data_IF_091927018536
#
_entry.id   IF_091927018536
#
_cell.length_a   1.000
_cell.length_b   1.000
_cell.length_c   1.000
_cell.angle_alpha   90.00
_cell.angle_beta   90.00
_cell.angle_gamma   90.00
#
_symmetry.space_group_name_H-M   'P 1'
#
loop_
_entity.id
_entity.type
_entity.pdbx_description
1 polymer ?
#
# COMPACT_ATOMS: atom_id res chain seq x y z
N UNK A 1 13.33 2.79 -16.44
CA UNK A 1 13.34 1.78 -14.98
C UNK A 1 11.75 0.85 -15.19
N UNK A 2 12.97 -0.60 -15.33
CA UNK A 2 11.63 -1.86 -15.93
C UNK A 2 11.14 -2.10 -14.41
N UNK A 3 11.17 -1.96 -13.32
CA UNK A 3 10.89 -2.91 -12.10
C UNK A 3 9.88 -2.48 -11.24
N UNK A 4 9.71 -1.01 -11.20
CA UNK A 4 8.66 0.13 -10.63
C UNK A 4 7.09 -0.34 -11.49
N UNK A 5 7.20 -0.56 -12.75
CA UNK A 5 6.02 -0.87 -13.34
C UNK A 5 5.56 -2.73 -13.65
N UNK A 6 6.61 -3.40 -12.96
CA UNK A 6 6.21 -4.75 -13.16
C UNK A 6 5.12 -5.56 -12.26
N UNK A 7 4.08 -5.75 -12.88
CA UNK A 7 3.41 -6.24 -11.60
C UNK A 7 3.37 -7.25 -10.43
N UNK A 8 4.44 -7.99 -10.92
CA UNK A 8 5.19 -9.36 -10.20
C UNK A 8 5.39 -8.28 -8.82
N UNK A 9 6.17 -7.38 -8.75
CA UNK A 9 7.63 -6.97 -8.22
C UNK A 9 6.10 -6.37 -7.74
N UNK A 10 5.11 -5.00 -7.96
CA UNK A 10 4.67 -4.80 -7.29
C UNK A 10 3.96 -5.27 -6.34
N UNK A 11 3.13 -6.61 -6.92
CA UNK A 11 2.62 -7.43 -5.55
C UNK A 11 3.13 -8.41 -5.04
N UNK A 12 4.35 -8.69 -5.05
CA UNK A 12 5.40 -8.88 -4.13
C UNK A 12 5.61 -7.82 -2.63
N UNK A 13 5.59 -6.72 -3.29
CA UNK A 13 6.12 -5.61 -2.91
C UNK A 13 4.32 -5.36 -1.54
N UNK A 14 3.46 -5.61 -2.32
CA UNK A 14 2.48 -5.65 -1.56
C UNK A 14 2.64 -6.66 -0.23
N UNK A 15 2.65 -7.81 -0.99
CA UNK A 15 2.47 -9.15 0.11
C UNK A 15 3.73 -8.61 1.19
N UNK A 16 4.93 -8.68 1.20
CA UNK A 16 5.60 -8.05 2.35
C UNK A 16 5.68 -6.59 3.25
N UNK A 17 6.56 -5.93 1.99
CA UNK A 17 6.17 -4.71 2.73
C UNK A 17 5.01 -4.11 3.03
N UNK A 18 4.33 -3.65 2.28
CA UNK A 18 2.88 -3.79 2.42
C UNK A 18 1.83 -4.05 3.84
N UNK A 19 1.80 -5.08 3.89
CA UNK A 19 1.32 -6.09 4.21
C UNK A 19 2.01 -6.28 5.90
N UNK A 20 3.48 -6.35 6.06
CA UNK A 20 3.98 -6.39 7.08
C UNK A 20 4.34 -5.30 8.36
N UNK A 21 4.22 -5.41 9.54
CA UNK A 21 4.45 -6.87 9.97
C UNK A 21 2.68 -7.27 9.90
N UNK A 22 2.98 -8.64 9.70
CA UNK A 22 1.94 -9.74 9.65
C UNK A 22 1.15 -10.04 11.04
N UNK A 23 1.52 -10.06 12.06
CA UNK A 23 1.10 -10.56 13.12
C UNK A 23 1.59 -9.67 14.39
N UNK A 24 0.56 -9.46 15.51
CA UNK A 24 -1.21 -9.75 15.28
C UNK A 24 -2.21 -9.62 14.32
N UNK A 25 -1.88 -8.40 13.50
CA UNK A 25 -2.07 -8.29 12.49
C UNK A 25 -1.27 -7.20 11.32
N UNK A 26 -1.71 -6.70 9.60
CA UNK A 26 -0.84 -6.15 9.69
C UNK A 26 -0.45 -5.04 9.83
N UNK A 27 0.37 -3.84 9.86
CA UNK A 27 0.72 -2.81 10.73
C UNK A 27 0.00 -1.72 9.94
N UNK A 28 -0.31 -1.75 8.40
CA UNK A 28 -1.12 -0.93 7.86
C UNK A 28 -2.74 -1.19 8.03
N UNK A 29 -3.61 -1.78 8.18
CA UNK A 29 -4.60 -2.16 9.06
C UNK A 29 -4.71 -1.81 10.11
N UNK A 30 -3.71 -2.17 11.33
CA UNK A 30 -4.09 -1.49 12.52
C UNK A 30 -4.41 0.30 12.59
N UNK A 31 -2.81 0.58 11.69
CA UNK A 31 -3.12 2.12 11.58
C UNK A 31 -4.21 2.65 10.81
N UNK A 32 -4.57 2.17 9.96
CA UNK A 32 -6.24 2.48 8.97
C UNK A 32 -7.14 2.69 10.30
N UNK A 33 -7.66 1.56 11.24
CA UNK A 33 -8.60 1.18 12.40
C UNK A 33 -8.48 2.56 13.28
N UNK A 34 -6.93 2.76 13.11
CA UNK A 34 -6.29 3.77 14.60
C UNK A 34 -7.28 5.25 14.30
N UNK A 35 -6.54 5.36 12.96
CA UNK A 35 -6.89 6.88 12.13
C UNK A 35 -8.59 6.82 11.73
N UNK A 36 -9.48 5.68 11.89
CA UNK A 36 -10.72 5.48 11.96
C UNK A 36 -11.23 5.82 13.18
N UNK A 37 -10.79 5.70 14.20
CA UNK A 37 -10.71 5.78 15.53
C UNK A 37 -10.67 7.12 15.98
N UNK A 38 -9.97 7.99 15.22
CA UNK A 38 -9.61 9.91 15.21
C UNK A 38 -8.32 10.23 15.61
N UNK A 39 -7.07 8.69 15.33
CA UNK A 39 -5.58 9.51 15.44
C UNK A 39 -5.35 9.77 16.23
N UNK A 40 -5.62 9.44 17.79
CA UNK A 40 -5.14 10.35 18.80
C UNK A 40 -3.92 9.99 19.18
N UNK A 41 -3.28 10.64 19.71
CA UNK A 41 -1.66 10.21 20.16
C UNK A 41 -0.97 9.40 18.98
N UNK A 42 -1.34 10.04 17.80
CA UNK A 42 -0.49 9.51 16.12
C UNK A 42 0.86 10.48 16.43
N UNK A 43 2.04 9.85 16.49
CA UNK A 43 3.33 10.69 16.41
C UNK A 43 3.61 10.53 15.11
N UNK A 44 4.41 11.08 14.34
CA UNK A 44 5.01 11.52 12.88
C UNK A 44 5.77 10.00 12.29
N UNK A 45 6.01 8.92 13.47
CA UNK A 45 6.52 8.01 12.72
C UNK A 45 5.17 6.62 12.67
N UNK A 46 3.70 6.59 13.24
CA UNK A 46 2.53 6.22 12.76
C UNK A 46 2.23 6.54 11.88
N UNK A 47 2.15 8.11 10.96
CA UNK A 47 1.88 8.21 9.78
C UNK A 47 2.77 7.80 9.18
N UNK A 48 3.80 8.28 9.03
CA UNK A 48 5.10 6.95 8.05
C UNK A 48 5.06 5.62 7.71
N UNK A 49 4.73 5.34 8.77
CA UNK A 49 3.77 3.48 8.62
C UNK A 49 2.79 3.48 8.04
N UNK A 50 1.77 4.72 7.87
CA UNK A 50 0.83 4.33 6.72
C UNK A 50 1.85 4.67 5.26
N UNK A 51 1.86 5.83 5.56
CA UNK A 51 2.62 5.98 4.06
C UNK A 51 3.66 5.08 3.34
N UNK A 52 4.76 4.49 4.29
CA UNK A 52 5.31 3.34 3.78
C UNK A 52 4.89 1.77 3.57
N UNK A 53 3.80 1.92 4.29
CA UNK A 53 3.45 0.03 3.68
C UNK A 53 2.16 0.70 2.92
N UNK A 54 1.47 1.77 2.84
CA UNK A 54 0.43 2.08 2.29
C UNK A 54 1.39 2.28 0.51
N UNK A 55 2.34 2.62 0.27
CA UNK A 55 2.31 2.92 -1.01
C UNK A 55 2.99 2.21 -2.21
N UNK A 56 3.24 1.02 -1.59
CA UNK A 56 2.82 -0.57 -2.45
C UNK A 56 1.87 -0.93 -3.04
N UNK A 57 0.59 -0.57 -2.28
CA UNK A 57 -0.41 -0.49 -2.87
C UNK A 57 -0.97 0.82 -3.68
N UNK A 58 -0.53 2.10 -3.77
CA UNK A 58 -1.36 3.25 -4.30
C UNK A 58 -0.46 2.39 -5.58
N UNK A 59 0.89 1.95 -5.81
CA UNK A 59 1.65 1.42 -7.29
C UNK A 59 0.63 0.83 -7.77
N UNK A 60 0.15 -0.46 -6.92
CA UNK A 60 0.11 -1.83 -7.90
C UNK A 60 -1.51 -0.96 -8.29
N UNK A 61 -2.19 -0.38 -7.68
CA UNK A 61 -3.46 0.25 -7.50
C UNK A 61 -3.33 1.44 -8.86
N UNK A 62 -2.52 1.93 -9.31
CA UNK A 62 -2.12 3.12 -10.25
C UNK A 62 -1.92 1.92 -11.72
N UNK A 63 -1.28 1.01 -11.26
CA UNK A 63 -0.65 0.00 -12.18
C UNK A 63 -2.12 -0.64 -12.99
N UNK A 64 -3.13 -1.06 -12.34
CA UNK A 64 -4.07 -1.97 -12.62
C UNK A 64 -5.26 -0.91 -13.32
N UNK A 65 -5.39 0.33 -12.38
CA UNK A 65 -5.74 1.89 -13.31
C UNK A 65 -5.38 1.77 -14.98
N UNK A 66 -3.87 1.83 -15.27
CA UNK A 66 -3.55 2.10 -16.41
C UNK A 66 -3.66 1.14 -17.43
N UNK A 67 -3.72 -0.17 -16.63
CA UNK A 67 -3.92 -1.32 -17.49
C UNK A 67 -5.63 -1.45 -18.11
N UNK A 68 -6.45 -0.72 -17.17
CA UNK A 68 -7.95 -1.10 -17.61
C UNK A 68 -8.36 0.27 -18.39
N UNK A 69 -7.53 1.22 -18.26
CA UNK A 69 -7.79 2.12 -19.32
C UNK A 69 -7.33 2.05 -20.83
N UNK A 70 -5.91 1.45 -21.09
CA UNK A 70 -5.36 0.80 -22.14
C UNK A 70 -6.07 -0.66 -22.55
N UNK A 71 -6.90 -1.16 -22.15
CA UNK A 71 -7.94 -2.00 -22.59
C UNK A 71 -8.75 -1.92 -22.80
N UNK A 72 -9.21 -0.34 -22.72
CA UNK A 72 -10.27 -0.11 -22.91
C UNK A 72 -10.53 1.05 -24.39
N UNK A 73 -9.11 1.47 -24.69
CA UNK A 73 -8.86 2.45 -26.07
C UNK A 73 -8.54 1.35 -26.87
N UNK A 74 -8.24 0.14 -27.10
CA UNK A 74 -7.68 -0.98 -27.98
C UNK A 74 -8.42 -2.00 -28.15
#
# INVERSE_FOLDING_TARGET
MKWIDDFRILLLLCLTLGLAPFFPEPHLWGKIKWVAGGGVGMKFMDWFDILLHGFPFLLLLRRIALALVKKKSG
#
